data_IF_431062950247
#
_entry.id   IF_431062950247
#
_cell.length_a   1.000
_cell.length_b   1.000
_cell.length_c   1.000
_cell.angle_alpha   90.00
_cell.angle_beta   90.00
_cell.angle_gamma   90.00
#
_symmetry.space_group_name_H-M   'P 1'
#
loop_
_entity.id
_entity.type
_entity.pdbx_description
1 polymer ?
#
# COMPACT_ATOMS: atom_id res chain seq x y z
N UNK A 1 -33.25 8.14 -4.77
CA UNK A 1 -31.69 8.06 -4.06
C UNK A 1 -32.27 6.99 -3.05
N UNK A 2 -31.36 5.85 -3.55
CA UNK A 2 -31.42 4.68 -2.65
C UNK A 2 -30.27 4.75 -1.52
N UNK A 3 -30.10 4.24 -0.03
CA UNK A 3 -29.26 4.59 1.27
C UNK A 3 -29.17 3.04 1.22
N UNK A 4 -27.50 3.04 1.10
CA UNK A 4 -26.92 1.56 1.29
C UNK A 4 -25.98 2.17 3.03
N UNK A 5 -26.64 1.12 3.54
CA UNK A 5 -25.82 0.89 4.89
C UNK A 5 -24.72 0.11 4.89
N UNK A 6 -23.71 0.79 4.82
CA UNK A 6 -22.15 -0.16 5.43
C UNK A 6 -21.38 -0.54 6.76
N UNK A 7 -22.17 -0.38 7.06
CA UNK A 7 -21.63 -0.64 8.94
C UNK A 7 -21.44 -2.34 9.10
N UNK A 8 -22.45 -3.04 7.89
CA UNK A 8 -21.73 -4.28 8.44
C UNK A 8 -20.09 -5.03 7.83
N UNK A 9 -19.78 -6.09 9.19
CA UNK A 9 -18.62 -6.46 9.01
C UNK A 9 -18.44 -7.68 8.17
N UNK A 10 -18.26 -7.69 6.95
CA UNK A 10 -18.37 -8.96 6.13
C UNK A 10 -17.15 -8.87 5.02
N UNK A 11 -15.91 -8.70 5.65
CA UNK A 11 -15.18 -8.73 4.22
C UNK A 11 -14.06 -9.53 4.82
N UNK A 12 -13.74 -10.96 3.84
CA UNK A 12 -12.95 -12.03 3.67
C UNK A 12 -11.77 -10.87 2.70
N UNK A 13 -10.95 -11.45 3.29
CA UNK A 13 -9.38 -10.90 2.56
C UNK A 13 -9.01 -12.10 1.58
N UNK A 14 -8.80 -11.75 0.41
CA UNK A 14 -8.55 -12.70 -0.51
C UNK A 14 -7.28 -12.44 -1.11
N UNK A 15 -6.59 -13.20 -1.39
CA UNK A 15 -5.35 -13.11 -2.32
C UNK A 15 -5.22 -12.61 -3.66
N UNK A 16 -4.70 -11.46 -4.05
CA UNK A 16 -4.32 -11.31 -5.40
C UNK A 16 -4.01 -12.32 -5.86
N UNK A 17 -4.39 -12.63 -7.45
CA UNK A 17 -3.33 -13.96 -8.17
C UNK A 17 -2.14 -13.37 -8.61
N UNK A 18 -2.16 -12.21 -9.33
CA UNK A 18 -0.65 -11.61 -9.45
C UNK A 18 0.39 -10.82 -8.46
N UNK A 19 -0.04 -11.24 -7.11
CA UNK A 19 1.00 -10.79 -6.10
C UNK A 19 0.69 -10.15 -5.00
N UNK A 20 1.78 -9.56 -4.31
CA UNK A 20 1.38 -8.40 -3.00
C UNK A 20 2.42 -7.95 -3.32
N UNK A 21 2.18 -6.38 -2.61
CA UNK A 21 3.19 -4.94 -2.00
C UNK A 21 3.14 -5.00 -0.40
N UNK A 22 4.33 -4.58 -0.74
CA UNK A 22 5.39 -4.21 0.45
C UNK A 22 5.63 -2.75 0.38
N UNK A 23 5.08 -1.54 1.44
CA UNK A 23 5.05 -0.33 1.46
C UNK A 23 6.21 -0.04 2.49
N UNK A 24 7.15 0.68 2.18
CA UNK A 24 7.90 1.89 3.58
C UNK A 24 7.93 3.32 3.30
N UNK A 25 8.47 4.24 3.88
CA UNK A 25 8.39 4.97 3.56
C UNK A 25 10.15 5.75 4.19
N UNK A 26 10.63 6.34 3.14
CA UNK A 26 12.27 6.84 3.41
C UNK A 26 12.01 8.20 3.97
N UNK A 27 12.28 8.72 5.33
CA UNK A 27 12.29 9.85 5.51
C UNK A 27 13.11 10.60 5.43
N UNK A 28 14.45 10.16 4.79
CA UNK A 28 15.76 11.21 4.95
C UNK A 28 15.34 11.60 3.45
N UNK A 29 14.86 10.60 2.45
CA UNK A 29 15.02 10.94 0.94
C UNK A 29 13.70 11.50 0.45
N UNK A 30 12.71 11.36 1.73
CA UNK A 30 11.31 11.72 1.81
C UNK A 30 10.37 11.51 0.55
N UNK A 31 10.35 9.89 0.51
CA UNK A 31 9.88 9.16 -0.62
C UNK A 31 9.17 7.56 -0.14
N UNK A 32 8.09 7.52 -0.63
CA UNK A 32 7.42 6.65 -0.64
C UNK A 32 8.08 5.33 -1.35
N UNK A 33 8.55 4.33 -1.03
CA UNK A 33 8.90 2.75 -1.85
C UNK A 33 7.96 1.94 -1.66
N UNK A 34 7.71 1.07 -2.81
CA UNK A 34 6.69 -0.12 -2.98
C UNK A 34 7.39 -1.50 -3.82
N UNK A 35 7.62 -2.36 -2.95
CA UNK A 35 7.92 -3.80 -3.59
C UNK A 35 7.10 -4.33 -3.46
N UNK A 36 6.94 -4.23 -4.67
CA UNK A 36 5.73 -5.97 -5.87
C UNK A 36 6.85 -7.46 -5.39
N UNK A 37 6.00 -8.10 -5.25
CA UNK A 37 6.62 -9.51 -4.83
C UNK A 37 5.33 -10.78 -5.91
N UNK A 38 5.55 -11.28 -6.84
CA UNK A 38 4.46 -11.74 -7.69
C UNK A 38 4.44 -13.10 -7.11
N UNK A 39 3.40 -13.43 -7.17
CA UNK A 39 2.33 -14.49 -7.31
C UNK A 39 2.38 -14.87 -5.37
N UNK A 40 1.38 -15.74 -4.95
CA UNK A 40 0.71 -15.67 -3.60
C UNK A 40 1.79 -17.14 -2.98
N UNK A 41 3.23 -17.38 -3.60
CA UNK A 41 3.79 -18.04 -2.96
C UNK A 41 4.99 -18.01 -1.47
N UNK A 42 5.45 -19.05 -1.17
CA UNK A 42 5.76 -19.08 0.54
C UNK A 42 7.21 -19.07 0.61
N UNK A 43 7.89 -18.10 -0.87
CA UNK A 43 9.51 -17.76 -0.53
C UNK A 43 10.08 -16.39 0.65
N UNK A 44 10.78 -16.75 0.80
CA UNK A 44 11.22 -15.41 1.87
C UNK A 44 10.98 -14.09 1.15
N UNK A 45 10.34 -12.84 1.60
CA UNK A 45 9.85 -11.88 1.39
C UNK A 45 11.03 -10.56 0.98
N UNK A 46 12.15 -10.87 1.49
CA UNK A 46 13.34 -10.15 0.57
C UNK A 46 13.63 -10.50 -0.70
N UNK A 47 13.69 -11.77 -0.91
CA UNK A 47 14.82 -12.86 -2.18
C UNK A 47 13.95 -12.58 -3.13
N UNK A 48 12.24 -12.38 -2.88
CA UNK A 48 11.46 -11.90 -4.62
C UNK A 48 10.94 -10.52 -4.75
N UNK A 49 11.54 -9.57 -4.29
CA UNK A 49 10.99 -8.45 -4.94
C UNK A 49 11.48 -8.18 -6.41
N UNK A 50 10.30 -8.42 -7.05
CA UNK A 50 10.09 -8.43 -8.88
C UNK A 50 10.30 -6.60 -9.05
N UNK A 51 9.73 -5.81 -8.57
CA UNK A 51 10.03 -4.33 -8.98
C UNK A 51 9.50 -3.55 -7.45
N UNK A 52 10.55 -2.43 -7.43
CA UNK A 52 10.82 -1.48 -6.34
C UNK A 52 10.44 -0.31 -7.66
N UNK A 53 9.21 0.44 -6.69
CA UNK A 53 8.18 1.69 -7.72
C UNK A 53 8.66 2.66 -6.41
N UNK A 54 9.37 3.83 -6.86
CA UNK A 54 9.69 4.91 -5.65
C UNK A 54 9.43 5.84 -6.34
N UNK A 55 8.66 6.87 -5.09
CA UNK A 55 7.95 8.04 -5.20
C UNK A 55 7.37 8.99 -4.16
N UNK A 56 6.89 10.28 -4.44
CA UNK A 56 6.66 11.13 -3.35
C UNK A 56 5.05 11.25 -3.86
N UNK A 57 3.87 10.85 -4.54
CA UNK A 57 2.75 11.25 -5.07
C UNK A 57 2.31 10.06 -4.75
N UNK A 58 1.10 9.69 -4.08
CA UNK A 58 0.27 8.43 -4.30
C UNK A 58 -0.64 7.77 -5.44
N UNK A 59 -0.98 8.99 -6.14
CA UNK A 59 -1.36 8.95 -7.24
C UNK A 59 -0.40 8.48 -8.86
N UNK A 60 0.59 9.10 -8.32
CA UNK A 60 1.63 8.46 -9.62
C UNK A 60 2.54 6.98 -9.29
N UNK A 61 2.49 6.85 -8.18
CA UNK A 61 2.96 5.22 -7.67
C UNK A 61 1.34 4.33 -8.16
N UNK A 62 0.11 4.48 -7.71
CA UNK A 62 -0.86 3.20 -8.53
C UNK A 62 -0.92 3.83 -9.72
N UNK A 63 -0.62 4.88 -10.41
CA UNK A 63 -1.00 4.96 -11.76
C UNK A 63 -0.03 3.84 -12.63
N UNK A 64 1.15 3.91 -12.01
CA UNK A 64 2.15 3.40 -12.35
C UNK A 64 2.32 1.55 -12.25
N UNK A 65 1.55 1.41 -11.07
CA UNK A 65 0.80 -0.10 -10.65
C UNK A 65 0.14 -1.12 -11.56
N UNK A 66 -1.01 0.25 -11.99
CA UNK A 66 -2.14 0.31 -12.78
C UNK A 66 -1.95 0.07 -14.24
N UNK A 67 -0.70 1.13 -14.75
CA UNK A 67 0.24 0.91 -16.06
C UNK A 67 1.02 -0.82 -16.41
N UNK A 68 1.47 -1.15 -15.21
CA UNK A 68 2.20 -2.21 -15.89
C UNK A 68 1.66 -3.29 -15.05
N UNK A 69 0.09 -3.37 -14.92
CA UNK A 69 -0.74 -4.83 -14.89
C UNK A 69 -0.17 -5.03 -13.44
N UNK A 70 0.10 -4.69 -12.72
CA UNK A 70 0.30 -5.47 -11.11
C UNK A 70 -0.47 -6.11 -10.57
N UNK A 71 -1.75 -5.59 -10.11
CA UNK A 71 -2.85 -6.25 -9.95
C UNK A 71 -4.08 -6.30 -10.56
N UNK A 72 -5.05 -7.72 -10.65
CA UNK A 72 -6.19 -7.93 -10.42
C UNK A 72 -7.33 -7.41 -10.20
N UNK A 73 -7.03 -7.81 -8.53
CA UNK A 73 -8.86 -7.51 -7.93
C UNK A 73 -8.70 -5.78 -7.52
N UNK A 74 -9.42 -5.57 -7.76
CA UNK A 74 -10.78 -3.90 -7.34
C UNK A 74 -10.13 -3.79 -6.05
N UNK A 75 -10.49 -4.42 -4.94
CA UNK A 75 -10.59 -4.86 -3.70
C UNK A 75 -9.14 -4.36 -2.69
N UNK A 76 -7.95 -4.94 -3.60
CA UNK A 76 -6.52 -4.87 -3.93
C UNK A 76 -6.11 -3.52 -3.97
N UNK A 77 -7.08 -3.21 -5.37
CA UNK A 77 -6.21 -1.62 -5.77
C UNK A 77 -6.76 -1.09 -4.87
N UNK A 78 -8.30 -0.99 -4.02
CA UNK A 78 -8.58 -0.02 -2.91
C UNK A 78 -7.70 0.01 -2.33
N UNK A 79 -7.10 -1.01 -1.28
CA UNK A 79 -6.55 -0.73 -0.39
C UNK A 79 -5.09 -0.18 -0.38
N UNK A 80 -4.38 -0.80 -1.61
CA UNK A 80 -3.28 -0.25 -2.14
C UNK A 80 -3.40 1.25 -2.07
N UNK A 81 -4.69 1.82 -2.76
CA UNK A 81 -4.68 3.34 -2.04
C UNK A 81 -4.55 3.79 -1.23
N UNK A 82 -5.38 3.16 -0.30
CA UNK A 82 -5.47 3.76 1.20
C UNK A 82 -4.41 3.85 1.95
N UNK A 83 -3.61 2.20 1.38
CA UNK A 83 -1.86 2.79 2.85
C UNK A 83 -1.20 3.45 1.91
N UNK A 84 -1.00 4.19 0.64
CA UNK A 84 -0.18 4.63 -0.03
C UNK A 84 -0.63 6.32 0.22
N UNK A 85 -1.92 6.42 1.05
CA UNK A 85 -2.35 7.60 1.59
C UNK A 85 -2.02 7.61 2.45
N UNK A 86 -1.65 6.52 3.65
CA UNK A 86 -1.66 6.73 4.63
C UNK A 86 0.12 6.60 5.03
N UNK A 87 1.06 6.34 3.97
CA UNK A 87 2.29 6.27 3.68
C UNK A 87 2.27 7.88 3.90
N UNK A 88 1.87 8.61 2.80
CA UNK A 88 1.77 9.53 1.98
C UNK A 88 2.25 10.60 3.48
N UNK A 89 0.84 10.60 4.34
CA UNK A 89 0.30 11.24 5.85
C UNK A 89 1.25 11.02 6.94
N UNK A 90 1.94 9.37 6.66
CA UNK A 90 3.40 9.63 7.82
C UNK A 90 4.78 10.32 7.28
N UNK A 91 4.79 10.39 6.05
CA UNK A 91 6.12 11.33 5.55
C UNK A 91 5.70 12.19 5.38
N UNK A 92 5.11 12.82 5.41
CA UNK A 92 4.60 14.57 5.49
C UNK A 92 4.53 14.94 6.94
N UNK A 93 4.15 14.09 7.99
CA UNK A 93 4.14 14.32 9.30
C UNK A 93 5.80 13.78 10.04
N UNK A 94 6.82 13.42 9.14
CA UNK A 94 8.01 12.64 10.03
C UNK A 94 7.02 11.42 11.00
N UNK A 95 6.95 10.73 10.95
CA UNK A 95 6.25 9.92 11.85
C UNK A 95 6.32 8.32 11.34
N UNK A 96 6.36 7.70 12.05
CA UNK A 96 6.62 6.22 11.95
C UNK A 96 5.48 5.95 11.13
N UNK A 97 5.50 4.71 10.06
CA UNK A 97 4.57 4.03 8.91
C UNK A 97 5.29 2.58 9.35
N UNK A 98 3.45 1.94 9.65
CA UNK A 98 4.00 0.66 9.46
C UNK A 98 2.78 0.45 8.74
N UNK A 99 3.04 -0.84 7.64
CA UNK A 99 2.06 -1.07 6.99
C UNK A 99 0.80 -2.12 7.79
N UNK A 100 -0.57 -1.60 7.20
CA UNK A 100 -1.64 -2.58 8.16
C UNK A 100 -1.90 -2.50 9.71
N UNK A 101 -1.12 -1.33 9.93
CA UNK A 101 -1.56 -0.71 11.31
C UNK A 101 -2.02 0.86 11.31
N UNK A 102 -2.60 1.40 12.31
CA UNK A 102 -2.93 2.69 12.47
C UNK A 102 -1.70 3.74 12.89
N UNK A 103 -1.70 4.62 12.45
CA UNK A 103 -0.89 5.99 12.29
C UNK A 103 -0.75 6.20 14.02
N UNK A 104 0.28 6.61 14.62
CA UNK A 104 0.92 7.05 15.56
C UNK A 104 0.64 8.13 15.95
N UNK A 105 0.29 8.95 15.84
CA UNK A 105 0.09 10.62 15.94
C UNK A 105 0.86 11.68 16.89
N UNK A 106 1.80 10.50 17.96
CA UNK A 106 2.01 11.36 18.80
C UNK A 106 3.28 11.74 18.30
N UNK A 107 3.33 12.85 17.72
CA UNK A 107 4.84 13.69 17.12
C UNK A 107 5.59 13.95 18.14
N UNK A 108 6.91 13.54 18.56
CA UNK A 108 8.02 13.79 19.34
C UNK A 108 8.42 15.18 18.97
N UNK A 109 7.91 16.85 19.47
CA UNK A 109 8.60 17.57 19.36
C UNK A 109 10.17 17.42 19.66
#
# INVERSE_FOLDING_TARGET
>A
MEEINASEKGYEWVKDPKGYFLIRIDLKKKVIEVGFIEGTGKKPVQENIKYKIVGKDPKIIRRQIFKMGLISRIDHALSIGEELQKAKVALDLGIKYVQDDLLNYNIKN
#
